data_IF_954570669683
#
_entry.id   IF_954570669683
#
_cell.length_a   1.000
_cell.length_b   1.000
_cell.length_c   1.000
_cell.angle_alpha   90.00
_cell.angle_beta   90.00
_cell.angle_gamma   90.00
#
_symmetry.space_group_name_H-M   'P 1'
#
loop_
_entity.id
_entity.type
_entity.pdbx_description
1 polymer ?
#
# COMPACT_ATOMS: atom_id res chain seq x y z
N UNK A 1 21.01 -5.81 23.13
CA UNK A 1 20.45 -6.33 22.31
C UNK A 1 20.68 -5.63 20.83
N UNK A 2 20.78 -6.56 19.94
CA UNK A 2 20.43 -6.26 18.42
C UNK A 2 20.19 -5.28 18.07
N UNK A 3 20.16 -4.42 17.05
CA UNK A 3 19.62 -3.61 16.21
C UNK A 3 18.29 -4.28 15.14
N UNK A 4 17.27 -3.73 15.16
CA UNK A 4 16.50 -4.03 14.16
C UNK A 4 16.41 -3.30 13.13
N UNK A 5 17.20 -3.64 12.04
CA UNK A 5 17.12 -2.95 10.26
C UNK A 5 15.32 -3.16 10.01
N UNK A 6 15.30 -1.69 9.27
CA UNK A 6 14.23 -1.42 8.60
C UNK A 6 14.63 -0.48 7.24
N UNK A 7 14.65 -0.96 5.86
CA UNK A 7 15.41 -0.54 4.47
C UNK A 7 13.43 -0.46 3.74
N UNK A 8 13.79 0.88 3.52
CA UNK A 8 13.04 1.95 2.69
C UNK A 8 11.99 2.64 3.97
N UNK A 9 12.28 3.71 4.19
CA UNK A 9 11.53 4.45 5.19
C UNK A 9 10.21 5.30 4.52
N UNK A 10 9.67 4.22 3.74
CA UNK A 10 8.63 5.01 3.37
C UNK A 10 7.16 4.83 4.06
N UNK A 11 6.41 4.90 3.06
CA UNK A 11 4.70 5.12 4.03
C UNK A 11 4.43 3.49 5.18
N UNK A 12 5.53 2.89 4.62
CA UNK A 12 5.55 1.27 6.03
C UNK A 12 6.45 1.54 6.96
N UNK A 13 7.79 1.40 5.98
CA UNK A 13 9.11 1.24 7.07
C UNK A 13 8.85 2.36 8.02
N UNK A 14 8.61 3.40 7.92
CA UNK A 14 8.78 4.61 8.85
C UNK A 14 7.96 4.49 10.19
N UNK A 15 6.98 4.27 9.93
CA UNK A 15 5.87 3.66 10.76
C UNK A 15 6.02 2.18 11.68
N UNK A 16 6.38 1.43 10.62
CA UNK A 16 7.48 -0.13 11.31
C UNK A 16 8.43 0.23 12.57
N UNK A 17 9.56 0.86 12.01
CA UNK A 17 10.17 1.57 12.79
C UNK A 17 10.03 2.25 14.07
N UNK A 18 9.53 3.19 14.09
CA UNK A 18 8.63 3.88 14.68
C UNK A 18 8.02 2.89 16.13
N UNK A 19 7.55 1.68 15.73
CA UNK A 19 6.59 1.07 16.47
C UNK A 19 7.49 0.07 17.16
N UNK A 20 9.15 -0.39 16.60
CA UNK A 20 9.96 -1.10 17.43
C UNK A 20 10.45 -0.09 18.04
N UNK A 21 10.87 0.83 18.12
CA UNK A 21 11.54 2.01 18.39
C UNK A 21 10.76 2.24 20.25
N UNK A 22 9.47 2.81 19.75
CA UNK A 22 8.29 2.86 21.07
C UNK A 22 8.40 1.34 21.81
N UNK A 23 8.55 0.22 21.27
CA UNK A 23 8.86 -0.75 22.13
C UNK A 23 9.93 -1.29 23.02
N UNK A 24 10.60 0.06 22.59
CA UNK A 24 12.12 -0.43 23.36
C UNK A 24 13.20 -1.35 22.47
N UNK A 25 13.02 -1.47 21.25
CA UNK A 25 14.00 -1.69 20.24
C UNK A 25 15.10 -0.86 20.26
N UNK A 26 16.08 -0.92 19.53
CA UNK A 26 16.61 -0.11 19.23
C UNK A 26 16.60 -0.61 17.39
N UNK A 27 16.49 0.65 16.67
CA UNK A 27 16.23 0.77 15.43
C UNK A 27 17.00 1.45 14.09
N UNK A 28 17.89 0.91 13.30
CA UNK A 28 18.36 1.61 12.28
C UNK A 28 17.72 0.86 10.92
N UNK A 29 17.46 2.66 10.64
CA UNK A 29 16.71 3.10 9.32
C UNK A 29 17.96 2.81 8.13
N UNK A 30 17.21 2.48 6.57
CA UNK A 30 18.21 2.26 5.66
C UNK A 30 17.19 2.90 4.45
N UNK A 31 18.05 4.48 4.08
CA UNK A 31 16.96 4.98 2.85
C UNK A 31 18.18 5.25 1.98
N UNK A 32 17.96 5.08 0.56
CA UNK A 32 18.53 5.84 -0.25
C UNK A 32 18.49 7.18 -0.50
N UNK A 33 17.49 8.01 0.44
CA UNK A 33 17.19 9.70 -0.25
C UNK A 33 17.62 10.00 1.30
N UNK A 34 19.21 10.49 1.20
CA UNK A 34 19.96 11.75 1.75
C UNK A 34 19.07 12.60 2.76
N UNK A 35 18.25 13.36 1.86
CA UNK A 35 17.23 14.16 2.76
C UNK A 35 16.28 13.79 3.65
N UNK A 36 15.89 12.50 3.31
CA UNK A 36 15.09 11.49 4.54
C UNK A 36 15.58 11.31 5.67
N UNK A 37 16.91 11.18 5.83
CA UNK A 37 18.33 10.38 6.84
C UNK A 37 18.26 11.47 7.28
N UNK A 38 18.56 12.79 6.65
CA UNK A 38 18.94 14.10 7.67
C UNK A 38 17.76 14.68 7.89
N UNK A 39 16.48 14.60 7.53
CA UNK A 39 15.58 15.13 8.54
C UNK A 39 14.98 14.03 9.36
N UNK A 40 15.22 12.99 9.56
CA UNK A 40 14.63 12.14 10.64
C UNK A 40 15.99 12.02 11.77
N UNK A 41 17.61 12.61 11.22
CA UNK A 41 17.95 12.54 12.54
C UNK A 41 17.72 13.75 12.94
N UNK A 42 17.63 14.84 12.20
CA UNK A 42 16.95 16.25 12.64
C UNK A 42 15.75 16.26 13.94
N UNK A 43 15.25 14.98 13.94
CA UNK A 43 13.44 15.36 14.79
C UNK A 43 12.42 15.19 13.90
N UNK A 44 12.46 15.59 12.41
CA UNK A 44 11.58 15.57 11.41
C UNK A 44 10.68 15.00 10.70
N UNK A 45 9.85 14.44 10.67
CA UNK A 45 9.02 14.11 10.00
C UNK A 45 8.38 14.68 8.28
N UNK A 46 8.49 13.56 7.50
CA UNK A 46 8.35 13.99 5.65
C UNK A 46 6.84 13.02 5.04
N UNK A 47 6.54 12.63 6.37
CA UNK A 47 5.04 12.04 6.28
C UNK A 47 4.35 12.97 7.55
N UNK A 48 3.32 13.66 6.94
CA UNK A 48 2.02 14.40 7.58
C UNK A 48 1.66 13.30 8.39
N UNK A 49 0.98 12.55 8.53
CA UNK A 49 0.32 11.83 9.45
C UNK A 49 1.33 11.34 10.64
N UNK A 50 2.76 11.72 10.58
CA UNK A 50 3.25 11.15 11.64
C UNK A 50 3.92 12.16 11.91
N UNK A 51 3.78 13.31 13.26
CA UNK A 51 3.69 14.36 13.88
C UNK A 51 5.32 14.32 14.08
N UNK A 52 5.94 15.63 14.13
CA UNK A 52 7.41 15.91 14.34
C UNK A 52 7.87 15.38 15.63
N UNK A 53 7.20 15.09 16.51
CA UNK A 53 7.23 14.69 17.69
C UNK A 53 8.14 13.63 18.20
N UNK A 54 6.90 12.69 17.64
CA UNK A 54 7.25 11.67 17.50
C UNK A 54 8.44 10.70 17.17
N UNK A 55 8.84 11.22 15.94
CA UNK A 55 10.32 10.84 15.57
C UNK A 55 11.83 11.83 16.54
N UNK A 56 10.71 12.75 16.88
CA UNK A 56 12.02 14.05 17.85
C UNK A 56 12.33 12.73 19.22
N UNK A 57 10.72 12.47 19.51
CA UNK A 57 11.03 11.02 21.02
C UNK A 57 11.99 10.31 20.90
N UNK A 58 11.41 9.03 19.36
CA UNK A 58 12.91 8.01 19.44
C UNK A 58 14.01 8.43 19.32
N UNK A 59 14.29 9.56 18.24
CA UNK A 59 15.80 10.04 18.07
C UNK A 59 16.44 9.96 19.12
N UNK A 60 15.34 11.26 20.30
CA UNK A 60 16.28 11.59 21.51
C UNK A 60 16.32 10.40 22.49
N UNK A 61 15.57 9.56 22.55
CA UNK A 61 15.96 8.42 23.35
C UNK A 61 17.38 7.48 22.68
N UNK A 62 17.43 7.57 22.03
CA UNK A 62 18.37 6.98 20.98
C UNK A 62 17.38 5.43 20.45
N UNK A 63 16.59 5.35 20.55
CA UNK A 63 15.47 4.17 19.86
C UNK A 63 15.50 3.75 18.60
N UNK A 64 16.15 5.21 17.64
CA UNK A 64 16.05 4.92 16.04
C UNK A 64 16.98 6.26 15.65
N UNK A 65 17.60 5.42 15.02
CA UNK A 65 18.53 6.34 13.79
C UNK A 65 18.64 5.76 12.73
N UNK A 66 18.87 6.62 11.20
CA UNK A 66 18.89 6.31 10.07
C UNK A 66 20.19 6.77 8.89
N UNK A 67 20.43 5.57 7.89
CA UNK A 67 21.87 6.06 7.35
C UNK A 67 21.47 5.30 6.08
N UNK A 68 22.10 6.36 4.74
CA UNK A 68 22.17 5.64 3.40
C UNK A 68 23.81 4.55 3.41
N UNK A 69 24.22 4.18 4.74
CA UNK A 69 25.42 3.65 4.35
C UNK A 69 25.04 1.91 4.57
N UNK A 70 24.73 1.27 3.50
CA UNK A 70 23.85 -0.29 3.79
C UNK A 70 25.63 -1.31 4.38
N UNK A 71 26.77 -0.96 4.51
CA UNK A 71 27.79 -1.94 5.57
C UNK A 71 27.27 -1.72 6.62
N UNK A 72 26.36 -0.92 7.34
CA UNK A 72 25.73 -1.17 8.72
C UNK A 72 25.06 -2.15 8.73
N UNK A 73 24.64 -2.72 7.71
CA UNK A 73 23.64 -3.60 7.91
C UNK A 73 24.59 -5.32 8.95
N UNK A 74 25.43 -5.03 9.19
CA UNK A 74 26.21 -5.93 10.03
C UNK A 74 25.87 -5.76 11.57
N UNK A 75 25.38 -4.64 11.82
CA UNK A 75 25.27 -4.06 13.17
C UNK A 75 23.74 -4.98 13.49
N UNK A 76 22.87 -4.79 12.57
CA UNK A 76 21.65 -5.20 13.05
C UNK A 76 21.47 -7.11 12.64
N UNK A 77 20.52 -7.44 13.66
CA UNK A 77 20.10 -9.12 14.06
C UNK A 77 18.95 -8.90 13.42
N UNK A 78 18.26 -8.74 12.73
CA UNK A 78 17.38 -8.86 12.21
C UNK A 78 16.79 -7.66 10.74
N UNK A 79 16.59 -7.21 9.94
CA UNK A 79 16.17 -6.57 9.13
C UNK A 79 14.88 -6.93 7.96
N UNK A 80 14.11 -5.82 7.84
CA UNK A 80 12.50 -5.58 7.56
C UNK A 80 12.78 -4.85 5.87
N UNK A 81 12.58 -5.35 4.48
CA UNK A 81 12.71 -5.05 3.42
C UNK A 81 10.98 -4.00 3.26
N UNK A 82 11.10 -2.82 3.31
CA UNK A 82 9.53 -1.93 3.08
C UNK A 82 10.10 -0.88 1.50
N UNK A 83 10.66 -1.68 0.69
CA UNK A 83 10.80 -0.82 -0.27
C UNK A 83 9.63 -1.28 -1.71
N UNK A 84 9.15 -0.01 -2.01
CA UNK A 84 8.20 0.14 -3.46
C UNK A 84 8.06 -1.00 -4.07
N UNK A 85 6.98 -2.00 -4.32
CA UNK A 85 6.75 -2.67 -5.37
C UNK A 85 5.64 -2.28 -6.36
N UNK A 86 5.96 -1.24 -7.08
CA UNK A 86 4.93 -0.99 -8.13
C UNK A 86 4.59 -1.90 -9.24
N UNK A 87 3.37 -1.97 -10.24
CA UNK A 87 3.29 -2.45 -11.26
C UNK A 87 4.08 -1.57 -12.49
N UNK A 88 4.60 -2.72 -13.27
CA UNK A 88 5.30 -1.73 -14.71
C UNK A 88 4.42 -1.16 -15.42
N UNK A 89 4.76 -0.56 -17.14
CA UNK A 89 3.69 -0.15 -17.92
C UNK A 89 2.59 -1.25 -18.44
N UNK A 90 2.79 -2.93 -18.24
CA UNK A 90 1.85 -3.74 -18.49
C UNK A 90 1.13 -4.49 -17.25
N UNK A 91 1.27 -3.69 -16.35
CA UNK A 91 0.64 -4.14 -14.82
C UNK A 91 1.19 -5.34 -14.19
N UNK A 92 2.14 -5.40 -14.50
CA UNK A 92 3.10 -7.01 -14.23
C UNK A 92 3.80 -6.04 -12.28
N UNK A 93 3.69 -6.98 -12.15
CA UNK A 93 4.58 -6.72 -10.41
C UNK A 93 6.14 -6.49 -10.57
N UNK A 94 6.51 -5.39 -10.34
CA UNK A 94 8.08 -4.83 -10.60
C UNK A 94 8.79 -4.95 -9.27
N UNK A 95 9.59 -6.12 -8.93
CA UNK A 95 10.21 -6.36 -8.03
C UNK A 95 11.88 -5.76 -7.84
N UNK A 96 12.37 -5.23 -8.91
CA UNK A 96 13.38 -4.42 -9.28
C UNK A 96 14.39 -4.12 -7.57
N UNK A 97 13.29 -2.74 -7.06
CA UNK A 97 13.63 -2.94 -5.78
C UNK A 97 13.50 -3.72 -4.24
N UNK A 98 12.95 -4.52 -4.44
CA UNK A 98 13.22 -6.03 -3.80
C UNK A 98 14.41 -6.83 -3.81
N UNK A 99 14.87 -6.95 -5.35
CA UNK A 99 16.32 -7.41 -5.90
C UNK A 99 17.11 -6.65 -5.88
N UNK A 100 17.10 -5.50 -5.92
CA UNK A 100 18.11 -4.88 -5.89
C UNK A 100 18.44 -4.64 -4.10
N UNK A 101 17.53 -4.24 -3.32
CA UNK A 101 17.70 -4.90 -1.97
C UNK A 101 18.46 -5.76 -1.22
N UNK A 102 17.74 -6.93 -1.86
CA UNK A 102 18.03 -8.55 -1.63
C UNK A 102 19.56 -8.64 -1.85
N UNK A 103 20.08 -8.18 -3.03
CA UNK A 103 21.83 -7.89 -3.07
C UNK A 103 22.62 -7.44 -1.93
N UNK A 104 22.09 -6.20 -1.77
CA UNK A 104 22.90 -5.41 -1.24
C UNK A 104 22.82 -6.37 0.47
N UNK A 105 21.87 -6.73 0.62
CA UNK A 105 21.34 -7.22 2.41
C UNK A 105 22.52 -8.67 1.79
N UNK A 106 22.41 -9.45 1.09
CA UNK A 106 23.42 -10.88 0.65
C UNK A 106 24.74 -10.61 0.69
N UNK A 107 25.00 -9.36 0.42
CA UNK A 107 26.35 -9.17 0.21
C UNK A 107 27.45 -9.47 1.80
N UNK A 108 26.59 -8.71 2.80
CA UNK A 108 26.38 -8.29 3.77
C UNK A 108 25.95 -9.22 4.86
N UNK A 109 25.11 -10.32 4.26
CA UNK A 109 24.52 -11.26 5.46
C UNK A 109 25.50 -11.87 6.31
N UNK A 110 25.18 -12.44 7.74
CA UNK A 110 25.78 -12.79 8.57
C UNK A 110 24.66 -13.81 9.18
N UNK A 111 25.56 -14.98 9.85
CA UNK A 111 25.37 -16.30 10.51
C UNK A 111 24.18 -15.46 11.47
N UNK A 112 23.12 -16.09 12.17
CA UNK A 112 22.32 -15.60 13.20
C UNK A 112 21.15 -14.47 12.79
N UNK A 113 21.76 -13.92 11.56
CA UNK A 113 20.21 -13.00 11.04
C UNK A 113 19.39 -13.30 10.26
N UNK A 114 17.65 -12.41 11.05
CA UNK A 114 16.43 -12.60 10.52
C UNK A 114 16.25 -11.54 9.03
N UNK A 115 15.96 -11.90 8.28
CA UNK A 115 15.22 -11.15 7.38
C UNK A 115 13.96 -11.65 7.07
N UNK A 116 13.30 -9.88 6.66
CA UNK A 116 11.86 -10.38 6.83
C UNK A 116 11.29 -9.39 5.26
N UNK A 117 11.00 -9.82 4.27
CA UNK A 117 10.04 -9.22 3.42
C UNK A 117 8.74 -8.54 3.88
N UNK A 118 8.31 -7.10 4.06
CA UNK A 118 7.04 -6.46 4.35
C UNK A 118 6.54 -6.24 2.95
N UNK A 119 7.41 -6.12 2.43
CA UNK A 119 6.84 -5.15 0.54
C UNK A 119 5.73 -6.21 0.36
N UNK A 120 4.92 -5.75 0.17
CA UNK A 120 3.28 -6.41 -0.96
C UNK A 120 4.04 -7.17 -2.11
N UNK A 121 4.06 -8.08 -2.30
CA UNK A 121 3.92 -9.28 -3.18
C UNK A 121 3.29 -10.36 -3.82
N UNK A 122 3.54 -10.94 -5.24
CA UNK A 122 2.60 -12.14 -4.84
C UNK A 122 2.86 -13.73 -4.45
N UNK A 123 2.46 -14.53 -3.24
CA UNK A 123 2.33 -15.45 -2.97
C UNK A 123 3.75 -16.24 -4.07
N UNK A 124 4.95 -16.95 -2.82
CA UNK A 124 6.02 -17.11 -3.80
C UNK A 124 6.85 -16.38 -3.48
N UNK A 125 7.07 -15.24 -3.41
CA UNK A 125 8.03 -14.16 -3.98
C UNK A 125 8.79 -14.35 -3.05
N UNK A 126 9.13 -14.71 -1.76
CA UNK A 126 9.63 -14.86 -0.62
C UNK A 126 10.70 -16.14 -0.72
N UNK A 127 9.67 -17.53 -1.45
CA UNK A 127 10.67 -18.57 -1.26
C UNK A 127 11.41 -18.77 -2.79
N UNK A 128 10.62 -18.35 -4.11
CA UNK A 128 11.04 -18.22 -5.30
C UNK A 128 12.07 -17.01 -5.45
N UNK A 129 11.65 -15.93 -5.15
CA UNK A 129 12.54 -14.84 -5.76
C UNK A 129 13.63 -14.58 -4.34
N UNK A 130 12.97 -13.48 -3.58
CA UNK A 130 14.24 -13.39 -2.71
C UNK A 130 14.95 -14.59 -2.25
N UNK A 131 14.72 -15.70 -2.01
CA UNK A 131 15.70 -16.42 -1.12
C UNK A 131 16.78 -17.05 -1.80
N UNK A 132 17.10 -17.36 -3.04
CA UNK A 132 17.65 -17.62 -4.00
C UNK A 132 18.81 -16.52 -4.00
N UNK A 133 18.01 -15.11 -4.48
CA UNK A 133 19.60 -14.19 -3.89
C UNK A 133 20.42 -13.96 -2.93
N UNK A 134 19.56 -13.83 -1.62
CA UNK A 134 19.76 -14.13 -0.31
C UNK A 134 21.04 -15.12 -0.43
N UNK A 135 20.67 -16.44 -0.56
CA UNK A 135 21.34 -17.71 -0.45
C UNK A 135 22.97 -17.90 -1.62
N UNK A 136 22.29 -17.40 -2.84
CA UNK A 136 23.20 -17.16 -4.15
C UNK A 136 24.52 -16.22 -3.78
N UNK A 137 24.16 -15.11 -3.12
CA UNK A 137 25.17 -13.66 -3.00
C UNK A 137 25.52 -13.84 -1.87
N UNK A 138 25.05 -14.44 -0.50
CA UNK A 138 25.65 -14.50 0.82
C UNK A 138 26.88 -16.16 0.77
N UNK A 139 26.17 -17.14 0.04
CA UNK A 139 26.71 -18.69 0.34
C UNK A 139 26.05 -18.89 1.88
N UNK A 140 25.05 -18.38 2.64
CA UNK A 140 24.62 -19.07 3.72
C UNK A 140 23.28 -19.61 3.29
N UNK A 141 22.52 -20.87 4.30
CA UNK A 141 21.79 -21.81 3.70
C UNK A 141 20.61 -21.20 4.96
N UNK A 142 19.36 -20.84 4.43
CA UNK A 142 18.34 -20.52 5.38
C UNK A 142 17.70 -21.85 6.26
N UNK A 143 17.46 -21.15 6.87
CA UNK A 143 16.55 -21.95 7.92
C UNK A 143 18.15 -22.46 8.93
N UNK A 144 19.51 -22.95 8.51
CA UNK A 144 20.20 -23.00 9.17
C UNK A 144 21.34 -21.78 9.62
N UNK A 145 21.59 -21.06 8.39
CA UNK A 145 22.88 -20.61 8.74
C UNK A 145 21.84 -18.65 8.86
N UNK A 146 21.12 -18.53 8.31
CA UNK A 146 20.30 -17.13 8.24
C UNK A 146 18.63 -17.80 8.45
N UNK A 147 17.91 -16.61 8.70
CA UNK A 147 16.55 -16.70 9.00
C UNK A 147 16.21 -16.11 7.95
N UNK A 148 14.43 -16.20 7.54
CA UNK A 148 13.96 -15.63 5.93
C UNK A 148 12.22 -15.64 6.62
N UNK A 149 11.71 -14.64 6.49
CA UNK A 149 10.12 -14.40 6.96
C UNK A 149 9.70 -13.44 6.28
N UNK A 150 8.20 -13.27 6.22
CA UNK A 150 7.28 -12.76 5.72
C UNK A 150 6.05 -12.12 6.33
N UNK A 151 5.92 -10.97 6.42
CA UNK A 151 4.85 -10.50 6.61
C UNK A 151 4.37 -9.03 6.14
N UNK A 152 3.17 -9.24 6.38
CA UNK A 152 2.65 -8.09 5.47
C UNK A 152 2.16 -6.84 6.33
N UNK A 153 2.02 -5.81 5.67
CA UNK A 153 1.26 -4.65 6.27
C UNK A 153 0.39 -4.42 5.91
N UNK A 154 -0.81 -4.36 7.03
CA UNK A 154 -1.79 -3.52 6.94
C UNK A 154 -2.43 -2.64 7.54
N UNK A 155 -1.22 -1.81 7.55
CA UNK A 155 -1.73 -0.44 8.11
C UNK A 155 -2.83 0.30 6.85
N UNK A 156 -3.99 1.30 7.73
CA UNK A 156 -4.63 1.78 6.85
C UNK A 156 -4.30 3.85 7.00
N UNK A 157 -3.75 3.92 6.53
CA UNK A 157 -2.85 5.53 7.00
C UNK A 157 -4.48 6.35 6.62
N UNK A 158 -4.62 7.29 8.16
CA UNK A 158 -5.36 7.89 8.59
C UNK A 158 -6.60 7.43 9.08
N UNK A 159 -6.42 5.87 9.58
CA UNK A 159 -7.33 5.34 10.67
C UNK A 159 -7.70 5.92 11.97
N UNK A 160 -8.38 6.09 12.14
CA UNK A 160 -8.46 7.11 14.24
C UNK A 160 -8.30 5.81 14.75
N UNK A 161 -8.62 4.46 14.69
CA UNK A 161 -8.98 3.31 15.38
C UNK A 161 -8.26 2.38 15.73
N UNK A 162 -7.29 2.13 14.79
CA UNK A 162 -6.05 1.11 14.33
C UNK A 162 -4.94 1.57 14.13
N UNK A 163 -3.99 1.61 14.60
CA UNK A 163 -2.49 1.92 14.60
C UNK A 163 -1.42 0.54 13.93
N UNK A 164 -0.28 0.74 13.36
CA UNK A 164 0.94 -0.06 13.38
C UNK A 164 0.78 -1.71 14.41
N UNK A 165 0.61 -0.90 15.31
CA UNK A 165 0.52 -1.81 16.79
C UNK A 165 -0.22 -2.89 17.29
N UNK A 166 -1.80 -1.97 16.67
CA UNK A 166 -2.42 -2.52 17.37
C UNK A 166 -3.72 -3.47 16.30
N UNK A 167 -2.80 -3.42 15.32
CA UNK A 167 -3.51 -4.46 13.92
C UNK A 167 -3.01 -5.60 13.86
N UNK A 168 -3.30 -7.11 14.03
CA UNK A 168 -2.94 -7.95 14.18
C UNK A 168 -2.00 -8.35 12.88
N UNK A 169 -0.77 -8.91 13.67
CA UNK A 169 0.45 -8.86 12.26
C UNK A 169 0.60 -10.56 12.16
N UNK A 170 0.86 -10.60 10.88
CA UNK A 170 0.56 -12.19 10.20
C UNK A 170 2.43 -12.23 9.91
N UNK A 171 2.37 -13.62 10.05
CA UNK A 171 3.59 -13.64 9.82
C UNK A 171 4.07 -15.06 9.51
N UNK A 172 4.50 -15.29 8.23
CA UNK A 172 5.14 -16.89 7.55
C UNK A 172 6.81 -16.79 7.81
N UNK A 173 7.16 -17.82 8.28
CA UNK A 173 8.42 -17.96 8.58
C UNK A 173 8.69 -19.28 7.18
N UNK A 174 9.95 -19.09 6.18
CA UNK A 174 10.31 -20.04 5.00
C UNK A 174 10.61 -21.91 5.91
N UNK A 175 10.96 -22.10 7.31
CA UNK A 175 10.77 -22.85 7.92
C UNK A 175 10.58 -22.43 8.81
N UNK A 176 10.26 -23.70 10.09
CA UNK A 176 9.35 -23.52 11.53
C UNK A 176 10.80 -22.38 12.01
N UNK A 177 11.95 -22.93 12.15
CA UNK A 177 13.08 -21.94 12.85
C UNK A 177 13.27 -20.63 12.26
N UNK A 178 13.40 -20.23 10.86
CA UNK A 178 12.41 -18.86 10.64
C UNK A 178 11.44 -18.40 11.34
N UNK A 179 10.06 -19.14 11.47
CA UNK A 179 8.94 -18.58 12.09
C UNK A 179 9.69 -18.02 13.43
N UNK A 180 10.26 -19.22 14.20
CA UNK A 180 10.33 -18.82 15.75
C UNK A 180 11.03 -17.84 15.67
N UNK A 181 12.07 -17.44 15.02
CA UNK A 181 13.25 -16.43 15.15
C UNK A 181 12.30 -14.68 14.76
N UNK A 182 11.09 -14.95 14.05
CA UNK A 182 10.40 -13.97 13.26
C UNK A 182 9.49 -13.44 14.65
N UNK A 183 8.48 -14.74 15.18
CA UNK A 183 8.51 -14.08 16.49
C UNK A 183 8.75 -13.23 17.93
N UNK A 184 10.05 -13.94 18.04
CA UNK A 184 10.96 -13.50 18.89
C UNK A 184 11.57 -11.75 18.91
N UNK A 185 11.19 -11.49 17.43
CA UNK A 185 11.26 -9.73 17.76
C UNK A 185 9.89 -9.50 17.45
N UNK A 186 9.08 -10.05 16.65
CA UNK A 186 7.29 -9.38 16.79
C UNK A 186 6.29 -9.06 17.98
N UNK A 187 6.30 -10.46 18.92
CA UNK A 187 5.28 -10.51 20.08
C UNK A 187 5.75 -9.64 20.58
N UNK A 188 7.10 -9.14 21.07
CA UNK A 188 7.16 -8.02 22.24
C UNK A 188 6.87 -6.94 21.57
N UNK A 189 6.15 -6.70 20.36
CA UNK A 189 6.34 -5.26 19.46
C UNK A 189 5.08 -5.09 19.15
N UNK A 190 4.07 -6.09 18.71
CA UNK A 190 3.20 -6.03 18.24
C UNK A 190 1.68 -6.80 19.42
N UNK A 191 0.26 -5.69 19.51
CA UNK A 191 -0.55 -6.56 20.73
C UNK A 191 -1.52 -7.98 20.38
N UNK A 192 -0.82 -8.22 18.62
CA UNK A 192 -1.56 -9.61 18.64
C UNK A 192 -0.54 -10.03 17.28
N UNK A 193 0.53 -11.24 17.15
CA UNK A 193 1.20 -12.06 16.07
C UNK A 193 0.03 -13.45 16.00
N UNK A 194 0.04 -13.53 14.20
CA UNK A 194 -0.46 -14.58 14.02
C UNK A 194 0.25 -15.32 13.03
N UNK A 195 0.81 -16.40 13.73
CA UNK A 195 1.39 -17.38 12.93
C UNK A 195 0.67 -18.22 11.83
N UNK A 196 1.31 -18.02 10.88
CA UNK A 196 0.83 -18.99 9.17
C UNK A 196 1.82 -20.01 8.92
N UNK A 197 1.41 -20.88 7.92
CA UNK A 197 1.97 -22.37 7.63
C UNK A 197 3.89 -21.96 7.04
N UNK A 198 3.51 -20.36 6.41
CA UNK A 198 4.52 -20.68 5.05
C UNK A 198 4.64 -18.56 5.02
N UNK A 199 5.33 -18.34 4.21
CA UNK A 199 5.33 -16.97 4.01
C UNK A 199 4.43 -16.82 2.44
N UNK A 200 4.01 -17.96 1.67
CA UNK A 200 3.12 -18.06 0.79
C UNK A 200 1.47 -17.72 1.37
N UNK A 201 1.17 -18.16 2.44
CA UNK A 201 0.25 -17.83 3.55
C UNK A 201 -0.18 -16.46 3.70
N UNK A 202 1.14 -15.89 4.27
CA UNK A 202 1.11 -14.26 5.03
C UNK A 202 0.98 -13.74 3.43
N UNK A 203 1.58 -14.06 2.48
CA UNK A 203 1.57 -12.96 1.04
C UNK A 203 0.34 -13.13 0.52
N UNK A 204 -0.61 -14.00 0.30
CA UNK A 204 -1.68 -14.55 -0.29
C UNK A 204 -2.82 -13.64 0.64
N UNK A 205 -2.82 -13.71 2.24
CA UNK A 205 -3.30 -12.99 3.09
C UNK A 205 -3.69 -11.58 2.83
N UNK A 206 -2.26 -11.08 2.68
CA UNK A 206 -2.37 -8.97 2.12
C UNK A 206 -3.47 -9.22 0.77
N UNK A 207 -2.84 -9.69 0.06
CA UNK A 207 -3.51 -9.82 -2.14
C UNK A 207 -4.90 -10.10 -1.12
N UNK A 208 -5.40 -10.97 -0.68
CA UNK A 208 -6.99 -11.61 -0.64
C UNK A 208 -7.67 -10.61 0.13
N UNK A 209 -7.05 -10.02 1.10
CA UNK A 209 -7.60 -8.77 2.23
C UNK A 209 -8.05 -7.61 1.11
N UNK A 210 -7.82 -7.27 0.07
CA UNK A 210 -7.36 -6.05 -0.53
C UNK A 210 -8.39 -6.20 -2.01
N UNK A 211 -8.33 -7.67 -2.23
CA UNK A 211 -8.87 -8.68 -3.44
C UNK A 211 -10.53 -8.21 -3.04
N UNK A 212 -10.73 -8.95 -1.67
CA UNK A 212 -12.04 -9.03 -1.19
C UNK A 212 -12.64 -7.58 -1.29
N UNK A 213 -12.04 -6.26 -1.15
CA UNK A 213 -12.05 -4.77 -0.76
C UNK A 213 -12.61 -4.50 -2.22
N UNK A 214 -11.75 -4.55 -3.03
CA UNK A 214 -11.74 -4.56 -4.57
C UNK A 214 -13.39 -4.93 -5.39
N UNK A 215 -13.42 -6.23 -5.19
CA UNK A 215 -14.57 -7.01 -5.36
C UNK A 215 -15.77 -6.49 -5.03
N UNK A 216 -15.84 -6.11 -3.61
CA UNK A 216 -17.43 -5.56 -2.96
C UNK A 216 -17.29 -4.08 -3.50
N UNK A 217 -16.29 -3.65 -3.67
CA UNK A 217 -16.89 -1.94 -4.25
C UNK A 217 -17.05 -2.36 -5.95
N UNK A 218 -16.79 -3.28 -6.42
CA UNK A 218 -17.10 -3.31 -7.96
C UNK A 218 -18.69 -4.22 -7.66
N UNK A 219 -18.80 -4.76 -6.85
CA UNK A 219 -20.26 -5.19 -7.02
C UNK A 219 -21.14 -4.12 -6.46
N UNK A 220 -20.72 -3.14 -5.55
CA UNK A 220 -21.42 -1.80 -5.29
C UNK A 220 -21.65 -0.63 -6.15
N UNK A 221 -20.47 -0.55 -7.12
CA UNK A 221 -20.59 0.14 -8.38
C UNK A 221 -21.47 -0.41 -9.49
N UNK A 222 -21.39 -1.75 -9.93
CA UNK A 222 -22.39 -1.92 -10.87
C UNK A 222 -24.05 -1.78 -10.34
N UNK A 223 -24.33 -2.03 -9.03
CA UNK A 223 -25.50 -2.02 -8.35
C UNK A 223 -25.72 -0.94 -8.60
N UNK A 224 -24.95 0.58 -8.37
CA UNK A 224 -24.85 2.08 -8.65
C UNK A 224 -25.64 2.00 -10.15
N UNK A 225 -25.13 1.71 -11.25
CA UNK A 225 -25.79 1.64 -12.12
C UNK A 225 -26.90 1.22 -13.00
N UNK A 226 -27.07 -0.31 -12.00
CA UNK A 226 -28.61 -0.35 -12.01
C UNK A 226 -29.53 0.17 -11.59
N UNK A 227 -29.42 0.58 -10.15
CA UNK A 227 -30.47 1.55 -9.54
C UNK A 227 -30.40 3.13 -10.14
N UNK A 228 -29.42 3.58 -10.76
CA UNK A 228 -29.56 4.97 -11.54
C UNK A 228 -30.83 4.46 -12.51
N UNK A 229 -30.25 3.41 -13.16
CA UNK A 229 -31.47 3.02 -14.67
C UNK A 229 -33.13 2.55 -13.85
N UNK A 230 -33.25 2.17 -12.55
CA UNK A 230 -34.49 1.89 -12.02
C UNK A 230 -34.96 3.13 -10.89
N UNK A 231 -34.07 4.47 -11.06
CA UNK A 231 -34.73 5.53 -10.54
C UNK A 231 -34.50 5.34 -8.82
N UNK A 232 -33.71 4.17 -8.14
CA UNK A 232 -33.65 3.86 -6.85
C UNK A 232 -32.36 4.73 -6.76
N UNK A 233 -32.44 4.82 -5.26
CA UNK A 233 -31.17 5.60 -4.47
C UNK A 233 -30.11 4.09 -3.85
N UNK A 234 -29.09 3.88 -4.44
CA UNK A 234 -28.37 2.95 -3.89
C UNK A 234 -27.61 3.29 -2.38
N UNK A 235 -27.70 4.37 -2.56
CA UNK A 235 -26.93 4.61 -0.72
C UNK A 235 -27.98 4.21 0.11
N UNK A 236 -29.22 4.28 0.13
CA UNK A 236 -30.41 4.03 1.05
C UNK A 236 -30.23 3.05 1.23
N UNK A 237 -30.18 2.28 -0.20
CA UNK A 237 -30.40 0.60 -0.33
C UNK A 237 -29.25 -0.22 0.45
N UNK A 238 -27.93 0.70 0.56
CA UNK A 238 -27.37 -0.05 1.40
C UNK A 238 -27.09 0.46 3.05
N UNK A 239 -27.37 1.22 3.21
CA UNK A 239 -27.91 1.76 4.65
C UNK A 239 -28.99 0.70 5.22
N UNK A 240 -29.90 0.50 4.40
CA UNK A 240 -30.86 -0.51 4.65
C UNK A 240 -30.13 -1.93 4.94
N UNK A 241 -29.56 -2.12 4.28
CA UNK A 241 -29.05 -3.46 4.18
C UNK A 241 -28.05 -3.33 4.99
N UNK A 242 -26.68 -2.78 5.68
CA UNK A 242 -26.41 -2.45 6.93
C UNK A 242 -26.89 -2.79 8.12
N UNK A 243 -28.45 -2.81 8.32
CA UNK A 243 -28.48 -3.24 9.39
C UNK A 243 -29.13 -4.08 9.47
N UNK A 244 -28.65 -5.71 8.92
CA UNK A 244 -28.36 -6.42 8.86
C UNK A 244 -27.31 -7.42 10.02
N UNK A 245 -27.50 -7.54 10.96
CA UNK A 245 -26.09 -8.00 11.69
C UNK A 245 -25.11 -9.02 11.62
N UNK A 246 -25.66 -9.83 10.91
CA UNK A 246 -24.48 -10.43 10.06
C UNK A 246 -24.93 -11.08 8.70
N UNK A 247 -23.59 -11.42 7.87
CA UNK A 247 -23.66 -11.72 6.47
C UNK A 247 -23.61 -10.35 5.26
N UNK A 248 -23.43 -9.38 6.15
CA UNK A 248 -23.46 -8.01 5.13
C UNK A 248 -22.53 -7.11 5.58
N UNK A 249 -21.64 -6.79 4.96
CA UNK A 249 -20.83 -5.71 5.20
C UNK A 249 -20.78 -4.29 3.71
N UNK A 250 -21.15 -3.45 4.36
CA UNK A 250 -21.62 -1.66 4.11
C UNK A 250 -19.56 -1.92 2.82
N UNK A 251 -20.13 -1.55 1.63
CA UNK A 251 -18.93 -1.09 0.81
C UNK A 251 -20.04 0.13 0.03
N UNK A 252 -19.03 1.39 -0.27
CA UNK A 252 -19.50 2.67 -0.66
C UNK A 252 -19.27 2.57 -2.40
N UNK A 253 -20.27 2.56 -3.62
CA UNK A 253 -19.90 2.80 -4.84
C UNK A 253 -18.88 4.52 -4.43
N UNK A 254 -18.13 4.79 -5.79
CA UNK A 254 -17.51 5.98 -6.41
C UNK A 254 -17.02 5.98 -7.32
N UNK A 255 -16.66 7.17 -7.45
CA UNK A 255 -15.96 7.23 -9.49
C UNK A 255 -14.96 6.27 -9.67
N UNK A 256 -14.36 5.40 -8.71
CA UNK A 256 -13.40 4.00 -9.25
C UNK A 256 -12.53 3.92 -7.89
N UNK A 257 -11.39 3.38 -7.95
CA UNK A 257 -10.92 2.64 -6.94
C UNK A 257 -9.34 3.84 -7.13
N UNK A 258 -8.94 4.11 -5.69
CA UNK A 258 -7.94 4.65 -5.43
C UNK A 258 -6.79 4.34 -4.28
N UNK A 259 -5.16 5.06 -4.62
CA UNK A 259 -4.80 4.36 -3.48
C UNK A 259 -3.73 3.48 -4.19
N UNK A 260 -2.65 3.41 -3.07
CA UNK A 260 -1.50 2.46 -3.80
C UNK A 260 -2.01 0.73 -4.02
N UNK A 261 -2.98 0.21 -3.25
CA UNK A 261 -2.90 -1.27 -2.81
C UNK A 261 -4.22 -1.58 -3.55
N UNK A 262 -5.39 -1.53 -3.65
CA UNK A 262 -6.82 -1.70 -3.79
C UNK A 262 -6.43 -1.51 -5.94
N UNK A 263 -6.35 -1.03 -6.45
CA UNK A 263 -5.82 -1.00 -7.79
C UNK A 263 -4.63 -1.84 -8.62
N UNK A 264 -3.84 -2.22 -7.18
CA UNK A 264 -2.73 -2.70 -7.63
C UNK A 264 -2.18 -4.18 -7.26
N UNK A 265 -2.75 -4.31 -6.19
CA UNK A 265 -2.34 -6.22 -5.60
C UNK A 265 -3.45 -7.06 -5.98
N UNK A 266 -4.51 -7.10 -6.11
CA UNK A 266 -5.37 -7.79 -7.36
C UNK A 266 -4.69 -8.69 -8.43
N UNK A 267 -4.11 -7.14 -9.48
CA UNK A 267 -3.14 -7.99 -10.14
C UNK A 267 -2.13 -8.62 -10.15
N UNK A 268 -1.23 -8.48 -8.56
CA UNK A 268 -0.44 -9.35 -8.44
C UNK A 268 -0.61 -10.96 -8.28
N UNK A 269 -1.72 -11.22 -7.62
CA UNK A 269 -2.62 -12.57 -8.07
C UNK A 269 -3.26 -13.08 -9.61
N UNK A 270 -3.11 -11.88 -10.73
CA UNK A 270 -3.88 -12.53 -11.82
C UNK A 270 -2.63 -12.80 -12.41
N UNK A 271 -1.82 -12.25 -11.86
CA UNK A 271 -0.31 -12.43 -12.59
C UNK A 271 0.29 -14.06 -12.48
N UNK A 272 0.12 -14.31 -10.61
CA UNK A 272 0.59 -15.92 -10.25
C UNK A 272 -0.27 -16.47 -10.92
N UNK A 273 -1.55 -16.34 -10.72
CA UNK A 273 -2.49 -17.51 -11.36
C UNK A 273 -1.94 -17.97 -12.83
N UNK A 274 -1.38 -17.16 -13.45
CA UNK A 274 -1.07 -17.66 -15.00
C UNK A 274 -0.40 -19.02 -15.20
N UNK A 275 0.91 -18.57 -14.05
CA UNK A 275 1.55 -19.78 -14.02
C UNK A 275 0.74 -21.02 -13.58
N UNK A 276 -0.39 -21.00 -12.89
CA UNK A 276 -1.07 -22.02 -12.89
C UNK A 276 -1.93 -22.56 -14.04
N UNK A 277 -2.26 -21.61 -15.08
CA UNK A 277 -2.91 -22.03 -15.90
C UNK A 277 -4.46 -21.60 -16.13
N UNK A 278 -4.24 -20.44 -14.78
CA UNK A 278 -6.18 -19.82 -14.14
C UNK A 278 -6.10 -18.70 -14.51
N UNK A 279 -7.35 -18.29 -14.91
CA UNK A 279 -8.01 -16.94 -15.43
C UNK A 279 -9.02 -16.10 -13.83
N UNK A 280 -8.52 -15.28 -13.28
CA UNK A 280 -9.22 -14.82 -12.48
C UNK A 280 -10.11 -13.66 -12.33
N UNK A 281 -11.33 -14.78 -12.95
CA UNK A 281 -12.60 -13.92 -13.28
C UNK A 281 -13.60 -12.74 -12.18
N UNK A 282 -13.52 -13.53 -11.40
CA UNK A 282 -13.78 -12.11 -10.37
C UNK A 282 -12.60 -10.85 -10.41
N UNK A 283 -11.75 -11.54 -10.19
CA UNK A 283 -10.43 -10.01 -10.39
C UNK A 283 -10.42 -9.19 -11.18
N UNK A 284 -10.37 -10.04 -12.09
CA UNK A 284 -10.26 -9.22 -13.61
C UNK A 284 -11.60 -8.57 -14.26
N UNK A 285 -12.37 -8.89 -13.48
CA UNK A 285 -13.96 -8.70 -13.58
C UNK A 285 -14.33 -7.15 -12.83
N UNK A 286 -13.39 -7.36 -12.04
CA UNK A 286 -13.95 -6.33 -10.88
C UNK A 286 -12.65 -5.13 -10.98
N UNK A 287 -11.52 -5.55 -11.48
CA UNK A 287 -10.99 -4.52 -12.07
C UNK A 287 -11.75 -3.67 -13.36
N UNK A 288 -11.97 -4.43 -14.24
CA UNK A 288 -12.55 -3.57 -15.74
C UNK A 288 -14.21 -2.93 -15.11
N UNK A 289 -14.84 -3.08 -13.89
CA UNK A 289 -15.82 -2.52 -13.80
C UNK A 289 -15.51 -1.53 -12.74
N UNK A 290 -14.33 -1.28 -12.04
CA UNK A 290 -13.62 0.11 -11.29
C UNK A 290 -13.15 0.98 -12.27
N UNK A 291 -12.57 0.33 -13.26
CA UNK A 291 -11.56 1.27 -13.95
C UNK A 291 -12.79 2.09 -15.08
N UNK A 292 -14.07 1.39 -15.12
CA UNK A 292 -15.02 2.05 -15.78
C UNK A 292 -15.53 3.14 -15.68
N UNK A 293 -15.88 3.31 -13.72
CA UNK A 293 -16.40 4.42 -13.34
C UNK A 293 -16.15 5.66 -13.56
N UNK A 294 -14.85 6.01 -13.66
CA UNK A 294 -14.33 7.54 -14.15
C UNK A 294 -15.02 7.54 -15.46
N UNK A 295 -15.19 7.32 -16.26
CA UNK A 295 -15.73 7.56 -17.28
C UNK A 295 -17.38 7.22 -17.62
N UNK A 296 -18.21 6.53 -16.42
CA UNK A 296 -19.69 6.64 -16.36
C UNK A 296 -19.42 8.00 -15.57
N UNK A 297 -19.12 8.41 -14.74
CA UNK A 297 -19.10 9.73 -14.33
C UNK A 297 -19.27 10.95 -15.32
N UNK A 298 -18.00 11.15 -15.95
CA UNK A 298 -18.09 12.13 -17.40
C UNK A 298 -19.44 12.04 -18.00
N UNK A 299 -20.10 10.64 -18.23
CA UNK A 299 -20.99 10.51 -19.34
C UNK A 299 -22.14 10.88 -18.26
N UNK A 300 -22.26 10.84 -16.84
CA UNK A 300 -23.13 11.80 -16.27
C UNK A 300 -23.15 13.38 -15.85
N UNK A 301 -21.77 13.86 -16.27
CA UNK A 301 -21.83 14.61 -15.58
C UNK A 301 -22.60 15.50 -17.46
N UNK A 302 -22.10 15.07 -18.52
CA UNK A 302 -22.92 15.44 -19.79
C UNK A 302 -24.15 15.20 -19.70
N UNK A 303 -24.65 14.63 -19.19
CA UNK A 303 -26.14 14.06 -18.78
C UNK A 303 -27.13 14.97 -18.28
N UNK A 304 -26.10 15.58 -17.11
CA UNK A 304 -26.62 16.32 -16.17
C UNK A 304 -26.54 17.95 -16.96
N UNK A 305 -25.54 17.85 -18.04
CA UNK A 305 -25.42 19.54 -18.72
C UNK A 305 -26.75 19.86 -20.00
N UNK A 306 -26.81 18.49 -20.29
CA UNK A 306 -27.98 18.37 -21.53
C UNK A 306 -28.77 18.40 -21.18
N UNK A 307 -29.42 18.19 -19.90
CA UNK A 307 -30.90 18.23 -19.21
C UNK A 307 -30.93 19.74 -18.84
N UNK A 308 -29.98 20.58 -19.19
CA UNK A 308 -30.17 22.61 -18.70
C UNK A 308 -29.41 22.36 -19.93
N UNK A 309 -29.86 22.16 -21.17
CA UNK A 309 -29.77 22.40 -22.50
C UNK A 309 -28.10 23.16 -22.59
N UNK A 310 -27.58 22.72 -21.86
CA UNK A 310 -25.93 23.31 -21.81
C UNK A 310 -24.82 21.81 -22.36
N UNK A 311 -23.92 22.27 -23.37
CA UNK A 311 -23.20 21.55 -24.08
C UNK A 311 -21.92 21.28 -22.74
N UNK A 312 -21.36 19.98 -22.75
CA UNK A 312 -20.30 19.29 -21.90
C UNK A 312 -19.37 20.74 -22.49
N UNK A 313 -18.37 20.64 -23.32
CA UNK A 313 -17.90 21.68 -24.54
C UNK A 313 -17.95 23.14 -24.36
N UNK A 314 -17.01 23.70 -23.46
CA UNK A 314 -17.19 25.12 -23.32
C UNK A 314 -17.79 25.67 -21.73
N UNK A 315 -18.05 24.15 -20.92
CA UNK A 315 -18.83 24.63 -19.34
C UNK A 315 -17.85 24.43 -18.69
N UNK A 316 -17.81 25.22 -17.44
CA UNK A 316 -17.20 25.70 -16.18
C UNK A 316 -17.66 23.86 -15.98
N UNK A 317 -16.77 23.07 -15.29
CA UNK A 317 -16.89 22.16 -14.17
C UNK A 317 -16.23 22.22 -13.07
N UNK A 318 -16.42 21.94 -11.71
CA UNK A 318 -15.79 22.71 -10.31
C UNK A 318 -15.76 20.63 -9.56
N UNK A 319 -14.63 20.21 -9.86
CA UNK A 319 -13.98 18.88 -9.08
C UNK A 319 -13.16 18.84 -7.95
N UNK A 320 -14.76 18.51 -6.75
CA UNK A 320 -14.38 18.73 -4.90
C UNK A 320 -13.33 17.40 -4.32
N UNK A 321 -12.63 17.82 -3.82
CA UNK A 321 -11.76 16.54 -3.34
C UNK A 321 -10.57 15.76 -4.61
N UNK A 322 -9.62 16.16 -4.62
CA UNK A 322 -8.72 15.05 -5.93
C UNK A 322 -7.71 14.34 -4.96
N UNK A 323 -7.93 14.13 -3.82
CA UNK A 323 -7.13 12.92 -2.57
C UNK A 323 -8.03 11.38 -2.83
N UNK A 324 -7.34 10.46 -3.39
CA UNK A 324 -8.05 9.27 -3.48
C UNK A 324 -8.68 8.85 -2.24
N UNK A 325 -8.65 9.23 -1.20
CA UNK A 325 -9.70 9.30 0.24
C UNK A 325 -10.05 10.20 0.97
N UNK A 326 -10.77 10.64 1.59
CA UNK A 326 -10.90 11.85 3.04
C UNK A 326 -9.71 11.97 3.87
N UNK A 327 -9.25 13.48 4.37
CA UNK A 327 -8.23 13.89 5.05
C UNK A 327 -7.33 13.06 4.87
N UNK A 328 -6.42 13.17 3.57
CA UNK A 328 -5.14 13.03 3.34
C UNK A 328 -4.50 13.52 2.06
N UNK A 329 -3.42 13.89 1.88
CA UNK A 329 -2.67 14.77 0.40
C UNK A 329 -2.13 13.62 -0.09
N UNK A 330 -2.33 12.63 -0.18
CA UNK A 330 -2.40 12.03 -1.26
C UNK A 330 -3.10 11.69 -2.37
N UNK A 331 -2.66 12.49 -3.54
CA UNK A 331 -3.82 11.96 -5.21
C UNK A 331 -3.29 11.02 -5.73
N UNK A 332 -2.60 9.70 -5.74
CA UNK A 332 -1.63 9.04 -6.30
C UNK A 332 -3.30 7.80 -6.38
N UNK A 333 -3.10 7.39 -7.95
CA UNK A 333 -4.18 6.51 -8.22
C UNK A 333 -5.79 7.07 -8.01
N UNK A 334 -5.64 8.23 -7.84
CA UNK A 334 -6.96 9.11 -7.06
C UNK A 334 -7.70 8.97 -8.51
N UNK A 335 -9.17 8.23 -8.35
CA UNK A 335 -10.26 7.94 -9.77
C UNK A 335 -10.35 9.60 -10.43
N UNK A 336 -10.31 10.57 -9.08
CA UNK A 336 -10.50 12.02 -9.39
C UNK A 336 -9.98 12.32 -10.74
N UNK A 337 -8.56 12.24 -11.02
CA UNK A 337 -7.95 12.57 -12.16
C UNK A 337 -8.36 12.17 -13.50
N UNK A 338 -8.50 10.63 -13.73
CA UNK A 338 -9.02 10.09 -14.61
C UNK A 338 -10.25 11.15 -15.01
N UNK A 339 -11.25 11.28 -14.50
CA UNK A 339 -12.54 11.92 -14.39
C UNK A 339 -12.19 13.73 -15.13
N UNK A 340 -11.42 14.18 -14.44
CA UNK A 340 -10.38 15.88 -14.84
C UNK A 340 -10.13 15.28 -16.32
N UNK A 341 -9.07 14.16 -16.68
CA UNK A 341 -9.19 13.99 -18.03
C UNK A 341 -9.71 13.70 -19.18
N UNK A 342 -10.65 13.49 -18.42
CA UNK A 342 -12.19 12.80 -19.46
C UNK A 342 -13.27 13.95 -19.54
N UNK A 343 -13.14 14.69 -18.74
CA UNK A 343 -13.72 16.05 -19.26
C UNK A 343 -13.62 17.02 -19.52
N UNK A 344 -11.64 17.12 -19.54
CA UNK A 344 -11.03 18.38 -19.98
C UNK A 344 -11.11 17.74 -22.22
N UNK A 345 -10.70 16.08 -22.01
CA UNK A 345 -10.69 15.74 -23.47
C UNK A 345 -12.22 16.24 -24.31
N UNK A 346 -13.15 16.29 -23.65
CA UNK A 346 -14.45 16.78 -24.06
C UNK A 346 -14.53 18.41 -23.89
N UNK A 347 -13.64 18.35 -23.78
CA UNK A 347 -13.43 20.51 -23.93
C UNK A 347 -14.56 20.82 -22.90
N UNK A 348 -14.36 20.44 -22.06
CA UNK A 348 -14.75 21.00 -20.16
C UNK A 348 -13.99 21.89 -20.10
N UNK A 349 -13.83 23.43 -19.20
CA UNK A 349 -13.04 24.11 -18.46
C UNK A 349 -13.21 23.17 -17.19
N UNK A 350 -12.16 22.99 -16.68
CA UNK A 350 -12.01 22.01 -15.21
C UNK A 350 -11.47 22.75 -14.13
N UNK A 351 -11.82 23.31 -13.07
CA UNK A 351 -11.08 23.96 -11.64
C UNK A 351 -11.55 22.58 -10.93
N UNK A 352 -10.34 22.73 -10.00
CA UNK A 352 -10.53 21.44 -8.75
C UNK A 352 -10.35 22.37 -7.56
N UNK A 353 -11.03 21.90 -6.30
CA UNK A 353 -10.80 22.30 -4.85
C UNK A 353 -10.63 21.29 -4.14
N UNK A 354 -9.07 21.26 -3.47
CA UNK A 354 -9.08 20.06 -2.06
C UNK A 354 -8.26 21.10 -1.47
N UNK A 355 -8.87 20.90 -0.27
CA UNK A 355 -7.90 21.72 1.03
C UNK A 355 -6.69 21.20 1.56
N UNK A 356 -6.29 20.25 1.18
CA UNK A 356 -5.22 19.70 1.36
C UNK A 356 -3.82 19.43 -0.10
N UNK A 357 -4.28 19.45 -0.87
CA UNK A 357 -3.36 19.75 -2.23
C UNK A 357 -3.75 21.28 -2.63
N UNK A 358 -3.09 22.40 -2.21
CA UNK A 358 -2.92 23.45 -3.11
C UNK A 358 -2.73 23.22 -4.78
N UNK A 359 -1.92 22.31 -4.78
CA UNK A 359 -1.62 22.11 -6.43
C UNK A 359 -0.82 20.65 -6.57
N UNK A 360 -1.61 20.45 -7.79
CA UNK A 360 -0.98 19.03 -8.38
C UNK A 360 0.10 18.20 -8.29
N UNK A 361 1.03 17.70 -7.93
CA UNK A 361 2.06 17.00 -8.35
C UNK A 361 2.43 16.56 -9.50
N UNK A 362 3.58 16.60 -9.59
CA UNK A 362 3.75 15.26 -10.90
C UNK A 362 3.26 14.06 -9.86
N UNK A 363 2.94 12.90 -11.03
CA UNK A 363 2.49 11.80 -10.59
C UNK A 363 2.93 11.20 -11.89
N UNK A 364 3.27 9.23 -11.78
CA UNK A 364 3.30 8.69 -13.00
C UNK A 364 1.89 8.84 -14.25
N UNK A 365 0.48 8.87 -13.55
CA UNK A 365 -0.74 9.27 -14.08
C UNK A 365 -0.36 9.68 -14.77
N UNK A 366 -0.19 11.60 -14.21
CA UNK A 366 -0.78 12.39 -15.13
C UNK A 366 0.34 13.50 -15.14
N UNK A 367 0.12 14.36 -16.67
CA UNK A 367 1.16 15.68 -16.72
C UNK A 367 0.16 16.67 -16.42
N UNK A 368 -1.20 16.75 -15.99
CA UNK A 368 -1.70 17.75 -15.54
C UNK A 368 -1.31 18.52 -14.30
N UNK A 369 -1.27 19.78 -14.74
CA UNK A 369 -0.63 21.24 -13.92
C UNK A 369 -1.97 21.77 -13.57
N UNK A 370 -2.50 21.79 -12.21
CA UNK A 370 -3.68 22.36 -12.09
C UNK A 370 -3.75 22.78 -10.49
N UNK A 371 -3.53 24.44 -10.24
CA UNK A 371 -3.89 25.10 -8.73
C UNK A 371 -5.73 24.56 -8.10
N UNK A 372 -5.40 24.26 -6.77
CA UNK A 372 -6.66 24.38 -6.30
C UNK A 372 -7.30 25.95 -6.24
N UNK A 373 -8.81 26.21 -6.60
CA UNK A 373 -9.28 27.34 -6.45
C UNK A 373 -10.13 27.65 -5.39
#
# INVERSE_FOLDING_TARGET
>A
RELFGVIGLGYVGLPLALTFAEAGVGVLGFDIDDAKVERLGAGKSYIRQIPDSRIAAAVAAGGLAATTDYDRLSEVGAVAICVPTPLDGHRQPDLSYVMATAREIAARLRPGQLVILESTTYPGTTREELLPVLEGGSGLEVGRDFQLAFSPEREDPGNKHFNTRTIPKVLGGVTDDCLRAALEWYEPVFDRVVPVSGPEVAELTKIFENTFRGVNIALVNELKILCLKMGIDVYEVIEAANTKPFGFMAFWPGPGLGGHCIPIDPFYLTYKAHEYEMSTRFIELAGEINSGMPRLVVERVGEALNSHEKPLKGSRVLVLGIAYKPDIDDMRESPAVPVIEGLLARGALVDYHDPYIPAMPPTRQTELRLESV
#
